data_IF_541127170262
#
_entry.id   IF_541127170262
#
_cell.length_a   1.000
_cell.length_b   1.000
_cell.length_c   1.000
_cell.angle_alpha   90.00
_cell.angle_beta   90.00
_cell.angle_gamma   90.00
#
_symmetry.space_group_name_H-M   'P 1'
#
loop_
_entity.id
_entity.type
_entity.pdbx_description
1 polymer ?
#
# COMPACT_ATOMS: atom_id res chain seq x y z
N UNK A 1 23.79 43.42 30.80
CA UNK A 1 23.71 42.32 29.72
C UNK A 1 24.68 42.53 28.38
N UNK A 2 25.90 42.26 28.02
CA UNK A 2 26.55 42.45 27.12
C UNK A 2 26.22 42.88 25.67
N UNK A 3 26.42 43.85 24.93
CA UNK A 3 25.83 43.86 23.28
C UNK A 3 25.83 43.22 22.38
N UNK A 4 27.27 42.32 22.40
CA UNK A 4 27.08 41.12 21.50
C UNK A 4 25.96 39.60 22.16
N UNK A 5 25.34 39.31 23.40
CA UNK A 5 24.49 38.72 23.91
C UNK A 5 23.34 39.44 23.51
N UNK A 6 22.82 40.62 23.27
CA UNK A 6 21.70 41.28 23.14
C UNK A 6 21.63 41.13 21.34
N UNK A 7 22.28 41.89 20.52
CA UNK A 7 22.61 41.40 19.02
C UNK A 7 22.60 39.70 18.28
N UNK A 8 22.82 38.80 19.31
CA UNK A 8 22.56 37.52 19.53
C UNK A 8 21.28 37.71 19.38
N UNK A 9 20.33 38.22 20.57
CA UNK A 9 19.01 37.80 20.67
C UNK A 9 17.72 38.30 19.97
N UNK A 10 17.94 39.02 18.57
CA UNK A 10 17.61 40.00 18.01
C UNK A 10 17.81 39.25 16.55
N UNK A 11 18.70 38.73 16.38
CA UNK A 11 19.19 37.94 14.71
C UNK A 11 17.62 37.52 14.14
N UNK A 12 17.43 36.66 14.62
CA UNK A 12 15.92 36.42 14.07
C UNK A 12 15.46 37.28 13.92
N UNK A 13 14.78 38.10 14.57
CA UNK A 13 13.62 39.39 14.37
C UNK A 13 14.20 40.44 13.16
N UNK A 14 15.25 40.35 12.76
CA UNK A 14 15.84 41.02 11.90
C UNK A 14 16.20 40.25 10.22
N UNK A 15 17.00 39.09 10.57
CA UNK A 15 17.03 38.02 9.18
C UNK A 15 16.30 36.39 10.03
N UNK A 16 15.19 36.56 9.82
CA UNK A 16 14.33 35.44 10.05
C UNK A 16 14.61 34.02 9.50
N UNK A 17 15.14 34.02 7.53
CA UNK A 17 15.63 32.82 7.23
C UNK A 17 16.81 32.14 7.96
N UNK A 18 17.18 32.84 8.52
CA UNK A 18 18.94 32.38 9.48
C UNK A 18 18.05 31.19 10.59
N UNK A 19 17.08 31.15 11.09
CA UNK A 19 16.40 30.47 11.68
C UNK A 19 16.11 29.10 11.26
N UNK A 20 15.69 28.32 9.84
CA UNK A 20 16.04 27.78 8.98
C UNK A 20 17.73 26.96 8.50
N UNK A 21 18.76 28.33 8.34
CA UNK A 21 19.84 27.88 7.96
C UNK A 21 20.57 27.64 9.12
N UNK A 22 20.28 27.84 10.38
CA UNK A 22 20.79 26.81 12.09
C UNK A 22 20.49 25.27 11.56
N UNK A 23 19.03 24.57 11.13
CA UNK A 23 19.15 23.83 10.74
C UNK A 23 20.03 22.98 9.79
N UNK A 24 20.25 23.63 8.84
CA UNK A 24 21.22 23.35 7.10
C UNK A 24 22.21 23.23 7.97
N UNK A 25 22.78 23.41 8.60
CA UNK A 25 23.84 24.37 8.92
C UNK A 25 24.42 22.98 10.08
N UNK A 26 23.13 22.29 10.99
CA UNK A 26 23.38 21.18 11.79
C UNK A 26 23.52 19.96 11.02
N UNK A 27 22.70 19.66 9.94
CA UNK A 27 22.91 18.82 9.05
C UNK A 27 24.27 18.75 8.55
N UNK A 28 24.54 19.91 7.52
CA UNK A 28 25.89 19.83 7.05
C UNK A 28 27.66 19.60 8.05
N UNK A 29 27.17 19.80 9.27
CA UNK A 29 28.49 19.74 10.11
C UNK A 29 28.23 18.41 11.20
N UNK A 30 26.62 17.92 10.89
CA UNK A 30 26.51 17.12 12.09
C UNK A 30 27.37 17.41 13.48
N UNK A 31 26.10 18.56 13.77
CA UNK A 31 25.78 19.29 14.81
C UNK A 31 24.73 19.49 15.47
N UNK A 32 24.82 19.02 16.87
CA UNK A 32 23.50 19.57 17.34
C UNK A 32 23.21 20.82 18.29
N UNK A 33 22.22 21.39 18.30
CA UNK A 33 21.52 22.67 18.79
C UNK A 33 21.63 22.57 20.31
N UNK A 34 22.89 24.25 20.81
CA UNK A 34 22.72 24.28 21.77
C UNK A 34 21.59 24.51 22.46
N UNK A 35 22.05 24.56 23.62
CA UNK A 35 20.31 25.00 24.62
C UNK A 35 20.15 26.26 24.32
N UNK A 36 20.94 27.07 24.45
CA UNK A 36 20.79 28.31 24.24
C UNK A 36 20.20 28.98 22.33
N UNK A 37 20.81 28.38 21.44
CA UNK A 37 20.25 28.37 20.49
C UNK A 37 18.79 28.02 20.22
N UNK A 38 18.17 26.76 21.21
CA UNK A 38 17.29 25.80 20.96
C UNK A 38 16.00 26.94 21.81
N UNK A 39 16.29 27.43 22.97
CA UNK A 39 15.80 28.40 23.53
C UNK A 39 15.60 29.82 22.85
N UNK A 40 16.33 30.36 21.99
CA UNK A 40 16.21 31.16 21.15
C UNK A 40 15.14 31.03 19.96
N UNK A 41 15.28 29.70 19.08
CA UNK A 41 14.39 28.97 18.18
C UNK A 41 13.14 28.94 18.80
N UNK A 42 12.58 28.59 19.84
CA UNK A 42 11.67 28.55 20.65
C UNK A 42 10.82 29.60 20.87
N UNK A 43 11.74 30.72 21.10
CA UNK A 43 10.76 32.12 21.80
C UNK A 43 10.76 32.98 20.39
N UNK A 44 11.38 32.68 18.99
CA UNK A 44 11.22 33.36 18.02
C UNK A 44 10.63 32.69 16.91
N UNK A 45 9.60 31.70 17.33
CA UNK A 45 8.54 31.35 16.68
C UNK A 45 7.79 32.17 15.76
N UNK A 46 7.22 32.65 16.27
CA UNK A 46 6.41 34.22 16.23
C UNK A 46 6.71 34.71 15.02
N UNK A 47 8.17 34.33 14.29
CA UNK A 47 8.63 35.42 12.76
C UNK A 47 8.53 33.86 12.15
N UNK A 48 8.01 33.06 12.02
CA UNK A 48 7.44 31.67 11.53
C UNK A 48 6.28 32.57 10.65
N UNK A 49 5.70 33.25 10.02
CA UNK A 49 4.26 33.78 9.89
C UNK A 49 3.97 32.73 8.16
N UNK A 50 3.02 33.55 7.64
CA UNK A 50 2.83 32.82 6.28
C UNK A 50 3.34 33.00 5.22
N UNK A 51 3.79 34.71 5.42
CA UNK A 51 4.78 34.98 4.46
C UNK A 51 6.41 34.18 4.77
N UNK A 52 6.85 33.62 5.94
CA UNK A 52 7.81 33.08 6.01
C UNK A 52 7.64 31.70 5.44
N UNK A 53 6.64 31.21 5.42
CA UNK A 53 6.35 29.72 4.73
C UNK A 53 6.08 29.99 3.37
N UNK A 54 6.39 30.81 2.40
CA UNK A 54 5.75 30.91 1.05
C UNK A 54 7.50 31.69 1.00
N UNK A 55 8.25 31.84 1.61
CA UNK A 55 9.77 32.60 1.29
C UNK A 55 10.14 31.83 0.37
N UNK A 56 11.15 32.80 -0.08
CA UNK A 56 12.12 31.62 -1.36
C UNK A 56 13.06 31.31 -0.60
N UNK A 57 13.92 31.61 0.29
CA UNK A 57 15.02 31.13 1.14
C UNK A 57 14.94 29.71 2.13
N UNK A 58 13.58 30.01 3.03
CA UNK A 58 13.41 28.65 4.13
C UNK A 58 13.01 27.66 3.10
N UNK A 59 12.30 28.23 2.04
CA UNK A 59 11.75 26.88 0.95
C UNK A 59 13.22 26.28 0.35
N UNK A 60 14.11 26.91 -0.14
CA UNK A 60 15.08 26.49 -1.19
C UNK A 60 15.85 25.39 0.08
N UNK A 61 15.98 26.20 1.57
CA UNK A 61 16.83 25.14 2.34
C UNK A 61 16.35 23.80 3.26
N UNK A 62 14.87 24.60 3.14
CA UNK A 62 14.21 22.89 3.63
C UNK A 62 14.03 21.69 2.91
N UNK A 63 13.86 22.32 1.13
CA UNK A 63 13.58 21.43 -0.24
C UNK A 63 15.46 20.65 -0.04
N UNK A 64 16.60 21.42 -0.03
CA UNK A 64 17.69 20.81 -0.02
C UNK A 64 18.09 19.92 1.58
N UNK A 65 17.77 20.47 2.73
CA UNK A 65 17.62 19.21 3.60
C UNK A 65 17.30 17.97 3.69
N UNK A 66 15.91 17.46 3.00
CA UNK A 66 15.31 16.80 2.54
C UNK A 66 16.11 16.01 1.52
N UNK A 67 16.51 16.80 0.33
CA UNK A 67 17.55 16.18 -0.41
C UNK A 67 18.64 14.60 0.15
N UNK A 68 19.27 15.14 1.32
CA UNK A 68 20.45 14.70 1.92
C UNK A 68 19.53 13.01 2.71
N UNK A 69 19.61 11.83 1.88
CA UNK A 69 19.60 10.96 1.93
C UNK A 69 19.99 10.01 2.99
N UNK A 70 19.59 9.68 4.45
CA UNK A 70 20.25 9.12 4.93
C UNK A 70 20.64 10.36 6.42
N UNK A 71 19.87 11.17 6.10
CA UNK A 71 20.26 12.74 7.18
C UNK A 71 18.89 13.26 7.15
N UNK A 72 17.99 13.04 7.02
CA UNK A 72 16.93 13.83 6.99
C UNK A 72 16.27 13.57 8.35
N UNK A 73 16.37 12.49 9.23
CA UNK A 73 14.96 12.17 10.54
C UNK A 73 15.54 13.12 11.38
N UNK A 74 17.06 13.09 11.79
CA UNK A 74 18.14 13.84 12.91
C UNK A 74 16.97 15.18 12.49
N UNK A 75 17.77 15.93 11.55
CA UNK A 75 17.39 17.36 11.25
C UNK A 75 15.52 17.45 11.62
N UNK A 76 14.64 16.94 10.76
CA UNK A 76 13.18 17.23 11.07
C UNK A 76 12.72 16.81 12.54
N UNK A 77 13.51 15.71 13.18
CA UNK A 77 13.29 15.70 14.76
C UNK A 77 13.93 16.91 15.83
N UNK A 78 15.05 17.70 15.47
CA UNK A 78 15.65 18.69 15.39
C UNK A 78 14.47 19.61 15.56
N UNK A 79 14.37 20.01 14.44
CA UNK A 79 13.06 20.86 14.22
C UNK A 79 12.05 21.04 14.84
N UNK A 80 11.26 19.33 15.29
CA UNK A 80 10.00 19.30 16.16
C UNK A 80 10.35 19.70 17.38
N UNK A 81 11.43 19.39 18.07
CA UNK A 81 11.72 19.45 19.50
C UNK A 81 11.68 20.85 19.51
N UNK A 82 11.78 21.62 19.21
CA UNK A 82 11.74 23.37 19.15
C UNK A 82 10.34 23.84 18.51
N UNK A 83 9.57 22.97 18.31
CA UNK A 83 7.92 23.61 17.42
C UNK A 83 8.09 23.67 16.27
N UNK A 84 9.37 24.04 15.55
CA UNK A 84 9.68 24.97 14.06
C UNK A 84 8.76 23.82 12.84
N UNK A 85 9.38 22.50 13.08
CA UNK A 85 8.68 22.12 12.14
C UNK A 85 7.43 22.14 11.68
N UNK A 86 6.74 21.64 13.22
CA UNK A 86 4.61 22.03 12.76
C UNK A 86 4.78 23.25 12.43
N UNK A 87 5.00 24.31 12.79
CA UNK A 87 5.18 25.58 12.22
C UNK A 87 5.46 26.13 10.90
N UNK A 88 6.14 25.83 10.31
CA UNK A 88 7.09 25.50 8.84
C UNK A 88 5.64 24.50 8.05
N UNK A 89 5.50 23.62 8.72
CA UNK A 89 4.57 22.51 8.10
C UNK A 89 3.31 22.47 8.70
N UNK A 90 2.70 22.94 8.99
CA UNK A 90 1.16 23.29 9.30
C UNK A 90 0.18 21.89 9.49
N UNK A 91 0.60 21.67 8.19
CA UNK A 91 -0.52 19.67 8.27
C UNK A 91 0.24 19.07 8.87
N UNK A 92 2.03 18.79 9.14
CA UNK A 92 2.48 17.72 9.86
C UNK A 92 2.23 18.57 11.70
N UNK A 93 1.94 20.10 11.86
CA UNK A 93 1.68 20.12 12.88
C UNK A 93 0.92 19.73 14.01
N UNK A 94 -0.70 19.61 13.23
CA UNK A 94 -1.48 19.31 13.80
C UNK A 94 -1.49 17.27 14.09
N UNK A 95 -0.83 17.18 14.10
CA UNK A 95 0.10 15.20 14.62
C UNK A 95 0.52 15.47 15.64
N UNK A 96 0.95 16.81 15.81
CA UNK A 96 1.48 16.49 17.30
C UNK A 96 1.09 16.03 18.38
N UNK A 97 1.16 15.01 19.74
CA UNK A 97 1.02 14.46 20.48
C UNK A 97 -0.90 13.95 19.72
N UNK A 98 -1.04 13.52 18.91
CA UNK A 98 -2.00 13.00 18.30
C UNK A 98 -2.33 11.64 18.39
N UNK A 99 -2.80 11.20 19.66
CA UNK A 99 -2.93 10.04 20.00
C UNK A 99 -4.00 8.69 19.13
N UNK A 100 -3.38 7.68 18.05
CA UNK A 100 -3.83 6.65 17.44
C UNK A 100 -4.47 5.92 17.78
N UNK A 101 -6.21 5.53 17.42
CA UNK A 101 -6.58 4.89 18.03
C UNK A 101 -6.71 3.26 17.43
N UNK A 102 -6.20 3.07 16.43
CA UNK A 102 -6.29 1.39 15.51
C UNK A 102 -4.43 1.03 16.87
N UNK A 103 -5.04 -0.45 17.23
CA UNK A 103 -4.54 -1.49 18.38
C UNK A 103 -2.73 -1.63 18.17
N UNK A 104 -2.35 -1.37 17.10
CA UNK A 104 -0.67 -1.22 16.48
C UNK A 104 0.01 -0.04 16.97
N UNK A 105 -0.67 1.14 17.02
CA UNK A 105 0.19 2.01 17.09
C UNK A 105 0.96 2.25 18.37
N UNK A 106 2.07 2.25 18.42
CA UNK A 106 2.97 2.58 19.62
C UNK A 106 3.05 4.01 19.94
N UNK A 107 3.06 4.75 18.76
CA UNK A 107 3.63 5.93 19.14
C UNK A 107 2.09 7.26 18.66
N UNK A 108 2.92 8.46 18.95
CA UNK A 108 1.16 9.65 18.19
C UNK A 108 1.93 9.84 17.32
N UNK A 109 0.84 10.01 16.26
CA UNK A 109 1.02 10.42 14.53
C UNK A 109 2.37 11.09 14.48
N UNK A 110 2.64 12.14 15.11
CA UNK A 110 3.95 13.02 14.87
C UNK A 110 4.91 12.00 15.07
N UNK A 111 5.29 11.27 16.46
CA UNK A 111 5.81 10.49 16.64
C UNK A 111 6.55 8.96 16.00
N UNK A 112 5.42 8.66 15.11
CA UNK A 112 4.86 7.55 14.33
C UNK A 112 5.54 8.12 13.23
N UNK A 113 5.48 8.88 12.33
CA UNK A 113 5.97 9.61 11.02
C UNK A 113 7.75 10.26 11.48
N UNK A 114 7.83 10.89 12.38
CA UNK A 114 9.69 10.52 12.88
C UNK A 114 10.41 9.37 12.36
N UNK A 115 9.40 8.25 13.27
CA UNK A 115 10.27 6.91 13.33
C UNK A 115 10.05 6.27 11.76
N UNK A 116 9.09 6.50 11.30
CA UNK A 116 9.39 6.15 9.65
C UNK A 116 10.15 6.81 8.69
N UNK A 117 10.65 8.14 9.14
CA UNK A 117 11.72 8.75 8.30
C UNK A 117 12.98 8.61 8.95
N UNK A 118 13.02 8.09 10.39
CA UNK A 118 14.29 7.41 10.79
C UNK A 118 14.62 6.24 10.35
N UNK A 119 13.67 4.97 9.70
CA UNK A 119 13.61 3.44 9.11
C UNK A 119 14.40 4.06 7.68
N UNK A 120 13.95 5.16 7.03
CA UNK A 120 14.58 5.49 5.86
C UNK A 120 15.79 5.84 5.75
N UNK A 121 16.07 6.38 7.14
CA UNK A 121 17.12 7.17 7.13
C UNK A 121 18.30 5.71 7.46
N UNK A 122 18.03 4.90 7.77
CA UNK A 122 18.68 4.05 8.52
C UNK A 122 19.25 2.92 7.25
N UNK A 123 18.40 2.89 6.28
CA UNK A 123 18.90 2.04 4.86
C UNK A 123 19.94 2.67 4.41
N UNK A 124 20.54 3.99 4.22
CA UNK A 124 21.39 4.61 3.80
C UNK A 124 22.70 4.00 4.31
N UNK A 125 22.71 3.30 5.43
CA UNK A 125 24.34 2.85 5.88
C UNK A 125 23.70 1.20 6.57
N UNK A 126 22.76 0.64 6.26
CA UNK A 126 22.17 -0.25 6.57
C UNK A 126 23.43 -1.89 5.87
N UNK A 127 23.49 -3.01 6.69
CA UNK A 127 24.47 -4.00 6.46
C UNK A 127 23.07 -5.17 6.72
N UNK A 128 22.10 -5.09 7.03
CA UNK A 128 21.46 -6.00 7.26
C UNK A 128 20.88 -6.55 6.31
N UNK A 129 21.08 -7.90 6.17
CA UNK A 129 20.68 -8.28 4.80
C UNK A 129 19.49 -8.72 4.34
N UNK A 130 18.34 -8.46 5.48
CA UNK A 130 16.58 -8.42 4.86
C UNK A 130 16.72 -7.26 4.28
N UNK A 131 17.17 -5.60 4.64
CA UNK A 131 17.39 -4.61 4.39
C UNK A 131 18.18 -4.36 3.02
N UNK A 132 19.04 -5.20 2.50
CA UNK A 132 19.86 -4.70 1.29
C UNK A 132 19.15 -4.30 0.32
N UNK A 133 17.93 -5.16 -0.24
CA UNK A 133 16.61 -5.06 -1.31
C UNK A 133 16.75 -3.55 -1.62
N UNK A 134 16.09 -2.99 0.11
CA UNK A 134 15.49 -1.74 0.15
C UNK A 134 16.40 -0.61 0.14
N UNK A 135 17.34 -0.60 0.37
CA UNK A 135 18.51 0.10 0.37
C UNK A 135 19.39 -0.16 -1.03
N UNK A 136 19.34 -0.75 -1.76
CA UNK A 136 19.81 -1.03 -3.41
C UNK A 136 18.27 0.03 -3.98
N UNK A 137 17.19 -0.07 -3.74
CA UNK A 137 16.24 0.80 -4.17
C UNK A 137 16.10 2.19 -3.63
N UNK A 138 16.21 2.57 -2.43
CA UNK A 138 16.93 4.16 -2.10
C UNK A 138 18.36 4.90 -2.43
N UNK A 139 19.29 4.01 -2.69
CA UNK A 139 20.64 4.54 -3.24
C UNK A 139 20.47 4.80 -4.54
N UNK A 140 19.98 4.18 -5.89
CA UNK A 140 19.35 4.63 -6.94
C UNK A 140 18.24 5.18 -6.82
N UNK A 141 17.27 5.88 -6.11
CA UNK A 141 16.43 7.11 -5.94
C UNK A 141 17.57 8.33 -6.11
N UNK A 142 17.28 9.07 -7.59
CA UNK A 142 18.23 10.48 -7.28
C UNK A 142 18.09 11.12 -6.64
N UNK A 143 16.98 11.78 -6.44
CA UNK A 143 16.17 12.68 -4.99
C UNK A 143 15.42 12.14 -4.42
N UNK A 144 15.59 12.27 -3.02
CA UNK A 144 14.57 11.67 -2.70
C UNK A 144 13.84 12.69 -1.50
N UNK A 145 13.79 13.75 -2.02
CA UNK A 145 13.45 14.79 -1.66
C UNK A 145 11.01 14.97 -1.43
N UNK A 146 11.03 14.32 -2.48
CA UNK A 146 9.55 13.75 -2.48
C UNK A 146 9.19 12.98 -1.61
N UNK A 147 10.27 11.60 -1.56
CA UNK A 147 9.84 10.65 -0.65
C UNK A 147 9.77 11.09 0.86
N UNK A 148 10.87 11.69 1.64
CA UNK A 148 10.89 11.99 2.40
C UNK A 148 9.47 13.10 3.24
N UNK A 149 9.03 14.06 2.21
CA UNK A 149 7.95 14.67 2.14
C UNK A 149 6.53 14.07 2.23
N UNK A 150 6.97 12.90 1.18
CA UNK A 150 5.86 12.26 1.43
C UNK A 150 5.79 11.00 2.51
N UNK A 151 6.52 10.93 3.14
CA UNK A 151 6.25 9.89 4.90
C UNK A 151 5.74 11.18 5.51
N UNK A 152 6.38 12.35 5.45
CA UNK A 152 6.10 13.22 6.64
C UNK A 152 4.59 13.91 6.43
N UNK A 153 4.17 13.61 5.36
CA UNK A 153 2.42 13.73 5.13
C UNK A 153 1.50 12.73 5.00
N UNK A 154 2.12 11.56 4.78
CA UNK A 154 1.11 10.35 4.72
C UNK A 154 0.28 9.90 5.28
N UNK A 155 0.26 10.21 6.73
CA UNK A 155 -0.66 10.62 7.49
C UNK A 155 -1.40 11.76 8.56
N UNK A 156 -0.83 12.94 7.51
CA UNK A 156 -1.65 14.29 7.90
C UNK A 156 -3.09 14.51 8.16
N UNK A 157 -4.26 13.64 7.06
CA UNK A 157 -5.20 13.34 7.35
C UNK A 157 -6.13 12.89 8.66
N UNK A 158 -5.30 12.25 9.72
CA UNK A 158 -5.90 11.78 11.03
C UNK A 158 -5.97 12.88 11.40
N UNK A 159 -5.62 13.93 11.70
CA UNK A 159 -5.53 15.51 12.30
C UNK A 159 -7.19 15.92 12.25
N UNK A 160 -8.05 15.72 10.80
CA UNK A 160 -9.44 15.93 11.00
C UNK A 160 -10.07 14.68 10.89
N UNK A 161 -9.55 13.45 11.29
CA UNK A 161 -10.84 12.79 11.45
C UNK A 161 -11.53 11.97 10.12
N UNK A 162 -10.28 12.52 9.24
CA UNK A 162 -10.92 12.06 7.57
C UNK A 162 -11.01 10.37 7.73
N UNK A 163 -11.97 9.44 7.21
CA UNK A 163 -11.69 8.32 6.90
C UNK A 163 -12.21 8.27 4.41
N UNK A 164 -11.50 7.55 4.08
CA UNK A 164 -10.14 7.06 4.16
C UNK A 164 -9.42 8.42 4.62
N UNK A 165 -7.80 8.72 5.46
CA UNK A 165 -7.41 9.50 6.04
C UNK A 165 -6.28 9.66 4.88
N UNK A 166 -5.81 8.98 3.58
CA UNK A 166 -5.14 9.10 3.04
C UNK A 166 -5.28 10.56 2.04
N UNK A 167 -6.90 10.23 1.38
CA UNK A 167 -7.64 11.27 0.48
C UNK A 167 -7.20 12.45 1.68
N UNK A 168 -7.57 13.11 2.51
CA UNK A 168 -7.33 14.13 3.23
C UNK A 168 -5.82 14.43 3.08
N UNK A 169 -5.20 13.43 3.47
CA UNK A 169 -3.56 13.95 3.20
C UNK A 169 -3.13 13.96 2.36
N UNK A 170 -3.79 13.42 0.98
CA UNK A 170 -3.59 14.11 -0.27
C UNK A 170 -4.03 15.59 -0.66
N UNK A 171 -4.80 15.89 0.03
CA UNK A 171 -5.05 17.30 -0.45
C UNK A 171 -4.46 18.31 -0.03
N UNK A 172 -3.44 17.77 1.23
CA UNK A 172 -2.92 18.43 2.46
C UNK A 172 -1.27 18.60 1.79
N UNK A 173 -1.18 16.82 0.97
CA UNK A 173 0.49 17.34 0.45
C UNK A 173 0.20 17.63 -1.14
N UNK A 174 -1.02 18.58 -1.67
CA UNK A 174 -1.11 19.33 -3.02
C UNK A 174 -0.86 20.68 -2.60
N UNK A 175 -1.31 21.14 -1.34
CA UNK A 175 -1.18 22.42 -0.76
C UNK A 175 0.37 22.67 -0.57
N UNK A 176 0.84 21.75 0.33
CA UNK A 176 2.25 21.65 0.92
C UNK A 176 3.08 21.89 -0.81
N UNK A 177 2.88 20.90 -1.43
CA UNK A 177 3.35 21.39 -2.76
C UNK A 177 3.54 22.25 -3.77
N UNK A 178 2.57 23.31 -3.67
CA UNK A 178 2.52 24.36 -3.98
C UNK A 178 3.30 25.46 -3.42
N UNK A 179 3.01 25.23 -1.87
CA UNK A 179 3.79 26.40 -1.51
C UNK A 179 5.28 26.33 -1.20
N UNK A 180 5.84 24.64 -1.55
CA UNK A 180 6.79 24.30 -1.70
C UNK A 180 7.51 24.56 -3.16
N UNK A 181 6.62 24.98 -3.94
CA UNK A 181 6.84 25.10 -5.63
C UNK A 181 7.62 24.42 -5.93
N UNK A 182 7.35 22.92 -5.80
CA UNK A 182 6.94 21.62 -6.55
C UNK A 182 6.92 21.80 -8.12
N UNK A 183 7.95 21.07 -8.86
CA UNK A 183 7.51 20.39 -10.56
C UNK A 183 6.15 19.80 -10.76
N UNK A 184 5.69 19.63 -11.52
CA UNK A 184 4.38 19.56 -11.72
C UNK A 184 4.67 17.55 -11.73
N UNK A 185 5.81 16.98 -12.23
CA UNK A 185 5.91 16.18 -11.62
C UNK A 185 6.67 15.28 -10.61
N UNK A 186 7.13 16.25 -9.44
CA UNK A 186 7.43 16.13 -7.99
C UNK A 186 5.80 15.88 -7.32
N UNK A 187 4.84 16.94 -7.99
CA UNK A 187 3.82 16.98 -6.99
C UNK A 187 3.10 15.76 -7.31
N UNK A 188 2.80 15.63 -8.37
CA UNK A 188 1.61 14.17 -8.84
C UNK A 188 2.21 13.07 -8.41
N UNK A 189 3.95 12.66 -8.69
CA UNK A 189 4.65 11.63 -6.95
C UNK A 189 3.93 11.79 -5.66
N UNK A 190 4.23 12.98 -5.48
CA UNK A 190 3.99 13.33 -3.82
C UNK A 190 2.49 12.85 -3.53
N UNK A 191 1.72 13.04 -4.36
CA UNK A 191 0.36 12.91 -4.55
C UNK A 191 0.26 11.73 -4.03
N UNK A 192 0.55 11.06 -5.15
CA UNK A 192 0.45 9.66 -4.94
C UNK A 192 0.92 8.91 -4.03
N UNK A 193 1.70 9.01 -3.61
CA UNK A 193 2.68 8.01 -2.42
C UNK A 193 1.91 8.15 -1.54
N UNK A 194 1.19 9.79 -0.90
CA UNK A 194 0.68 10.27 0.05
C UNK A 194 -0.79 9.28 -0.08
N UNK A 195 -1.77 9.21 -1.03
CA UNK A 195 -2.76 8.83 -1.45
C UNK A 195 -2.80 7.26 -1.13
N UNK A 196 -1.80 7.23 -1.85
CA UNK A 196 -1.45 5.69 -1.74
C UNK A 196 -0.67 4.33 -1.08
N UNK A 197 0.20 5.27 0.03
CA UNK A 197 0.56 5.09 0.92
C UNK A 197 0.86 3.57 1.70
N UNK A 198 -0.89 3.14 1.74
CA UNK A 198 -1.53 1.91 2.23
C UNK A 198 -1.76 0.68 1.22
N UNK A 199 -1.61 0.93 -0.44
CA UNK A 199 -2.06 0.56 -1.24
C UNK A 199 -1.42 -0.91 -1.46
N UNK A 200 0.11 -0.88 -1.56
CA UNK A 200 0.83 -1.99 -1.51
C UNK A 200 0.61 -2.88 -0.62
N UNK A 201 0.86 -2.65 0.07
CA UNK A 201 0.76 -3.42 2.01
C UNK A 201 -0.88 -3.94 1.51
N UNK A 202 -2.05 -3.45 1.14
CA UNK A 202 -3.40 -3.75 1.19
C UNK A 202 -3.21 -4.64 0.08
N UNK A 203 -2.87 -4.77 -0.76
CA UNK A 203 -3.19 -5.19 -2.07
C UNK A 203 -2.33 -6.89 -1.33
N UNK A 204 -1.16 -6.44 -1.44
CA UNK A 204 -0.16 -7.85 -0.97
C UNK A 204 -1.23 -9.07 0.25
N UNK A 205 -1.97 -8.53 1.24
CA UNK A 205 -2.15 -8.75 2.03
C UNK A 205 -3.72 -9.58 1.77
N UNK A 206 -4.48 -8.61 0.39
CA UNK A 206 -6.02 -9.03 0.19
C UNK A 206 -6.27 -9.38 -0.79
N UNK A 207 -5.68 -9.08 -1.53
CA UNK A 207 -5.97 -10.12 -2.97
C UNK A 207 -4.79 -11.32 -3.43
N UNK A 208 -5.45 -11.92 -4.28
CA UNK A 208 -4.52 -12.89 -4.97
C UNK A 208 -3.43 -11.75 -6.33
N UNK A 209 -2.11 -12.27 -5.58
CA UNK A 209 -1.00 -12.24 -5.85
C UNK A 209 -0.32 -12.52 -7.63
N UNK A 210 -1.24 -13.58 -7.59
CA UNK A 210 -1.26 -14.47 -9.04
C UNK A 210 -2.09 -14.28 -10.25
N UNK A 211 -2.62 -13.66 -9.60
CA UNK A 211 -3.94 -12.92 -10.62
C UNK A 211 -3.26 -11.26 -11.81
N UNK A 212 -3.28 -11.63 -12.51
CA UNK A 212 -2.43 -10.63 -13.71
C UNK A 212 -3.48 -8.98 -13.74
N UNK A 213 -5.03 -9.39 -13.10
CA UNK A 213 -5.35 -8.37 -12.85
C UNK A 213 -4.96 -7.81 -11.55
N UNK A 214 -4.51 -8.05 -10.48
CA UNK A 214 -3.90 -7.39 -9.22
C UNK A 214 -2.93 -6.70 -10.08
N UNK A 215 -2.16 -7.17 -10.40
CA UNK A 215 -0.99 -6.53 -10.65
C UNK A 215 -1.03 -5.86 -12.16
N UNK A 216 -2.02 -5.31 -13.09
CA UNK A 216 -2.09 -4.61 -13.84
C UNK A 216 -2.95 -3.64 -13.23
N UNK A 217 -3.71 -3.89 -11.89
CA UNK A 217 -4.51 -2.52 -11.21
C UNK A 217 -3.22 -1.74 -10.42
N UNK A 218 -2.46 -2.84 -9.54
CA UNK A 218 -1.35 -1.77 -8.88
C UNK A 218 -0.06 -0.96 -10.12
N UNK A 219 -0.19 -1.49 -11.29
CA UNK A 219 0.62 -0.91 -12.29
C UNK A 219 0.08 -0.09 -12.75
N UNK A 220 -1.51 0.10 -13.05
CA UNK A 220 -2.33 1.41 -13.14
C UNK A 220 -1.92 2.49 -12.24
N UNK A 221 -2.27 2.27 -10.97
CA UNK A 221 -2.16 3.14 -9.93
C UNK A 221 -0.55 3.99 -9.68
N UNK A 222 0.68 3.03 -9.72
CA UNK A 222 2.16 3.74 -9.58
C UNK A 222 2.15 4.18 -11.01
N UNK A 223 1.99 3.55 -12.34
CA UNK A 223 2.21 4.32 -13.38
C UNK A 223 3.53 3.85 -13.95
N UNK A 224 4.29 3.67 -13.61
CA UNK A 224 6.10 3.21 -13.57
C UNK A 224 6.81 3.11 -12.38
N UNK A 225 8.30 2.66 -12.90
CA UNK A 225 8.78 2.02 -12.20
C UNK A 225 9.49 3.32 -10.73
N UNK A 226 9.48 3.98 -10.89
CA UNK A 226 9.94 5.55 -10.26
C UNK A 226 8.79 5.62 -8.90
N UNK A 227 7.63 5.33 -9.41
CA UNK A 227 6.62 5.46 -8.25
C UNK A 227 6.35 4.40 -7.38
N UNK A 228 6.62 2.95 -8.30
CA UNK A 228 6.83 1.97 -7.53
C UNK A 228 7.70 1.59 -6.53
N UNK A 229 9.07 1.96 -7.00
CA UNK A 229 10.12 2.25 -5.72
C UNK A 229 10.07 2.56 -4.79
N UNK A 230 9.28 4.43 -4.85
CA UNK A 230 8.99 5.23 -3.94
C UNK A 230 7.87 4.76 -3.12
N UNK A 231 7.10 3.85 -3.49
CA UNK A 231 6.19 3.21 -2.62
C UNK A 231 6.44 2.00 -1.91
N UNK A 232 7.42 1.33 -2.57
CA UNK A 232 8.24 0.17 -1.98
C UNK A 232 8.59 0.59 -0.58
N UNK A 233 9.22 1.80 -0.54
CA UNK A 233 9.89 2.56 0.65
C UNK A 233 9.05 3.17 1.61
N UNK A 234 8.10 3.46 1.21
CA UNK A 234 7.23 4.01 2.04
C UNK A 234 6.36 3.10 2.71
N UNK A 235 5.97 2.29 2.20
CA UNK A 235 5.27 0.57 2.75
C UNK A 235 6.22 0.27 3.80
N UNK A 236 7.26 -0.09 3.46
CA UNK A 236 8.52 -0.29 4.34
C UNK A 236 8.29 0.54 5.86
N UNK A 237 8.76 1.84 5.56
CA UNK A 237 8.81 2.73 6.43
C UNK A 237 7.68 2.82 7.84
N UNK A 238 6.79 2.84 7.06
CA UNK A 238 5.54 2.88 7.60
C UNK A 238 4.97 1.53 8.50
N UNK A 239 5.35 0.34 7.20
CA UNK A 239 5.14 -0.89 8.66
C UNK A 239 5.99 -1.09 9.62
N UNK A 240 7.28 -0.62 9.60
CA UNK A 240 7.98 -0.70 10.52
C UNK A 240 7.91 0.17 11.60
N UNK A 241 7.63 1.55 11.24
CA UNK A 241 7.35 2.80 12.44
C UNK A 241 6.13 2.44 13.31
N UNK A 242 5.38 1.69 12.78
CA UNK A 242 4.39 1.16 13.60
C UNK A 242 4.29 0.43 15.13
N UNK A 243 4.68 -0.96 14.60
CA UNK A 243 5.47 -1.47 15.42
C UNK A 243 6.51 -2.74 14.95
N UNK A 244 7.14 -3.11 15.85
CA UNK A 244 7.71 -4.34 15.80
C UNK A 244 7.14 -5.81 14.99
N UNK A 245 5.83 -6.30 15.62
CA UNK A 245 4.91 -6.90 15.28
C UNK A 245 4.28 -6.69 13.73
N UNK A 246 4.59 -5.53 13.85
CA UNK A 246 3.33 -4.90 12.49
C UNK A 246 3.71 -5.23 10.84
N UNK A 247 5.31 -5.68 10.94
CA UNK A 247 5.77 -5.95 9.66
C UNK A 247 6.46 -7.42 9.98
N UNK A 248 5.93 -8.02 9.80
CA UNK A 248 6.52 -9.74 9.72
C UNK A 248 7.06 -10.06 8.21
N UNK A 249 8.21 -11.19 8.43
CA UNK A 249 8.68 -11.89 7.40
C UNK A 249 7.37 -12.44 6.14
N UNK A 250 6.58 -12.88 6.87
CA UNK A 250 5.45 -13.23 5.84
C UNK A 250 4.52 -11.45 5.24
N UNK A 251 4.55 -11.00 5.95
CA UNK A 251 3.67 -9.63 5.01
C UNK A 251 4.90 -9.03 4.22
N UNK A 252 5.95 -8.76 4.38
CA UNK A 252 7.04 -8.91 3.58
C UNK A 252 7.18 -9.45 2.23
N UNK A 253 7.09 -10.91 2.56
CA UNK A 253 7.14 -11.57 0.98
C UNK A 253 6.47 -11.18 -0.01
N UNK A 254 4.74 -11.32 0.85
CA UNK A 254 3.87 -10.36 0.08
C UNK A 254 3.91 -9.38 -0.66
N UNK A 255 4.16 -8.50 -0.03
CA UNK A 255 5.32 -7.19 -0.71
C UNK A 255 5.98 -6.83 -1.87
N UNK A 256 6.77 -8.17 -1.52
CA UNK A 256 8.28 -8.27 -2.53
C UNK A 256 7.41 -9.10 -3.57
N UNK A 257 6.31 -10.44 -3.66
CA UNK A 257 6.22 -10.55 -4.83
C UNK A 257 5.30 -10.00 -5.42
N UNK A 258 4.37 -9.09 -5.06
CA UNK A 258 3.91 -8.32 -5.68
C UNK A 258 4.75 -7.06 -6.67
N UNK A 259 5.70 -6.49 -5.68
CA UNK A 259 6.40 -5.66 -5.95
C UNK A 259 7.22 -6.00 -7.49
N UNK A 260 7.84 -7.20 -7.47
CA UNK A 260 8.56 -8.06 -8.46
C UNK A 260 7.60 -8.29 -10.01
N UNK A 261 6.30 -8.71 -9.09
CA UNK A 261 5.33 -9.23 -10.61
C UNK A 261 5.19 -7.82 -11.14
N UNK A 262 4.79 -6.89 -10.45
CA UNK A 262 4.08 -5.00 -10.90
C UNK A 262 5.44 -4.63 -11.73
N UNK A 263 7.30 -4.79 -10.65
CA UNK A 263 7.64 -4.58 -11.67
C UNK A 263 8.01 -5.07 -13.06
N UNK A 264 7.92 -6.08 -13.28
CA UNK A 264 7.89 -6.90 -14.37
C UNK A 264 6.95 -6.43 -15.67
N UNK A 265 5.55 -6.81 -15.19
CA UNK A 265 4.54 -5.59 -16.11
C UNK A 265 4.94 -4.41 -16.61
N UNK A 266 5.84 -3.41 -15.41
CA UNK A 266 6.00 -2.30 -15.66
C UNK A 266 6.74 -2.06 -17.08
N UNK A 267 7.80 -3.24 -17.32
CA UNK A 267 9.13 -3.18 -17.87
C UNK A 267 9.27 -3.93 -19.31
N UNK A 268 8.40 -4.60 -19.18
CA UNK A 268 8.00 -4.92 -20.59
C UNK A 268 6.38 -5.91 -20.66
N UNK A 269 5.26 -5.14 -20.78
CA UNK A 269 4.04 -5.61 -21.01
C UNK A 269 3.82 -6.67 -21.59
N UNK A 270 4.58 -6.32 -23.28
CA UNK A 270 4.10 -7.45 -24.40
C UNK A 270 4.62 -9.16 -23.71
N UNK A 271 5.68 -9.06 -23.11
CA UNK A 271 6.13 -10.16 -22.72
C UNK A 271 5.32 -10.62 -21.86
N UNK A 272 5.12 -9.78 -20.70
CA UNK A 272 4.30 -10.61 -19.72
C UNK A 272 2.85 -10.87 -20.09
N UNK A 273 2.02 -10.12 -21.46
CA UNK A 273 1.03 -10.34 -21.95
C UNK A 273 1.59 -11.95 -22.63
N UNK A 274 2.33 -11.90 -23.56
CA UNK A 274 2.73 -13.12 -24.08
C UNK A 274 2.71 -14.51 -23.80
N UNK A 275 3.47 -14.31 -22.09
CA UNK A 275 3.82 -15.36 -21.49
C UNK A 275 2.87 -15.95 -20.83
N UNK A 276 1.52 -15.24 -19.89
CA UNK A 276 0.19 -15.23 -19.69
C UNK A 276 -0.70 -16.09 -20.74
N UNK A 277 -0.44 -15.88 -22.15
CA UNK A 277 -1.10 -16.59 -22.90
C UNK A 277 -0.38 -17.78 -23.23
N UNK A 278 0.46 -17.92 -23.30
CA UNK A 278 1.58 -19.17 -23.31
C UNK A 278 1.00 -20.11 -22.16
N UNK A 279 0.64 -20.04 -20.84
CA UNK A 279 0.33 -20.58 -19.57
C UNK A 279 -0.52 -21.04 -19.63
N UNK A 280 -1.98 -20.17 -20.46
CA UNK A 280 -3.21 -20.35 -20.71
C UNK A 280 -3.12 -21.53 -21.63
N UNK A 281 -2.45 -21.22 -22.87
CA UNK A 281 -2.93 -21.99 -23.92
C UNK A 281 -2.51 -24.00 -23.70
N UNK A 282 -1.09 -23.67 -22.72
CA UNK A 282 -0.43 -25.17 -22.67
C UNK A 282 -1.19 -25.54 -21.26
N UNK A 283 -2.16 -24.95 -20.71
CA UNK A 283 -3.20 -25.12 -19.80
C UNK A 283 -4.21 -25.99 -20.45
N UNK A 284 -4.71 -25.18 -21.67
CA UNK A 284 -5.90 -26.15 -22.57
C UNK A 284 -5.48 -27.11 -23.25
N UNK A 285 -4.33 -27.37 -23.46
CA UNK A 285 -4.12 -28.28 -24.10
C UNK A 285 -4.05 -29.70 -23.43
N UNK A 286 -3.14 -29.52 -21.89
CA UNK A 286 -3.35 -30.33 -20.84
C UNK A 286 -4.97 -30.82 -20.67
N UNK A 287 -5.64 -30.15 -20.14
CA UNK A 287 -6.84 -30.17 -19.90
C UNK A 287 -7.74 -31.22 -21.49
N UNK A 288 -7.15 -30.82 -22.44
CA UNK A 288 -7.98 -31.24 -23.65
C UNK A 288 -7.20 -32.93 -23.87
N UNK A 289 -6.12 -33.10 -23.05
CA UNK A 289 -5.60 -34.60 -23.05
C UNK A 289 -6.08 -35.62 -22.23
N UNK A 290 -6.64 -34.91 -21.04
CA UNK A 290 -7.50 -35.75 -19.88
C UNK A 290 -9.36 -36.03 -20.40
N UNK A 291 -9.00 -35.33 -20.89
CA UNK A 291 -11.40 -35.43 -21.43
C UNK A 291 -11.34 -36.39 -22.37
N UNK A 292 -12.32 -36.28 -22.86
CA UNK A 292 -12.75 -36.99 -23.81
C UNK A 292 -12.97 -35.91 -25.32
N UNK A 293 -12.85 -36.58 -26.39
CA UNK A 293 -12.84 -35.39 -27.13
C UNK A 293 -14.45 -34.81 -27.75
N UNK A 294 -15.31 -35.58 -26.73
CA UNK A 294 -16.49 -34.97 -26.63
C UNK A 294 -16.55 -33.91 -26.26
N UNK A 295 -15.72 -33.53 -25.45
CA UNK A 295 -15.91 -31.81 -24.31
C UNK A 295 -15.18 -30.51 -25.40
N UNK A 296 -14.44 -30.67 -26.26
CA UNK A 296 -14.21 -29.93 -27.39
C UNK A 296 -14.75 -28.54 -27.00
N UNK A 297 -16.13 -28.22 -27.64
CA UNK A 297 -16.60 -27.48 -27.26
C UNK A 297 -17.03 -26.82 -26.14
N UNK A 298 -17.00 -27.43 -24.91
CA UNK A 298 -16.83 -26.77 -23.64
C UNK A 298 -15.58 -26.87 -22.60
N UNK A 299 -14.46 -27.24 -23.52
CA UNK A 299 -13.29 -26.58 -23.15
C UNK A 299 -12.83 -25.41 -23.84
N UNK A 300 -12.95 -25.20 -24.68
CA UNK A 300 -13.05 -23.77 -25.76
C UNK A 300 -14.08 -22.46 -25.09
N UNK A 301 -15.12 -23.46 -24.77
CA UNK A 301 -15.96 -22.38 -24.37
C UNK A 301 -15.54 -21.93 -22.83
N UNK A 302 -15.45 -22.64 -21.91
CA UNK A 302 -14.60 -22.17 -20.87
C UNK A 302 -13.57 -21.66 -20.56
N UNK A 303 -12.38 -21.88 -21.89
CA UNK A 303 -11.14 -21.30 -22.11
C UNK A 303 -11.07 -20.12 -22.75
N UNK A 304 -12.26 -20.03 -23.25
CA UNK A 304 -12.80 -18.21 -23.74
C UNK A 304 -13.04 -17.13 -22.70
N UNK A 305 -14.16 -17.70 -22.07
CA UNK A 305 -15.11 -16.77 -21.06
C UNK A 305 -14.63 -16.81 -19.83
N UNK A 306 -13.81 -17.96 -19.25
CA UNK A 306 -13.57 -17.79 -18.22
C UNK A 306 -12.25 -16.84 -17.81
N UNK A 307 -12.26 -15.87 -16.42
CA UNK A 307 -11.20 -15.10 -16.47
C UNK A 307 -10.61 -16.25 -16.09
N UNK A 308 -8.78 -14.96 -16.56
CA UNK A 308 -7.55 -15.61 -16.35
C UNK A 308 -7.02 -16.25 -14.92
N UNK A 309 -7.43 -15.14 -14.10
CA UNK A 309 -7.74 -15.80 -12.29
C UNK A 309 -7.84 -17.43 -11.77
N UNK A 310 -9.05 -17.25 -12.93
CA UNK A 310 -9.06 -18.95 -12.87
C UNK A 310 -8.33 -19.88 -13.05
N UNK A 311 -7.44 -19.86 -13.71
CA UNK A 311 -6.72 -20.86 -14.38
C UNK A 311 -5.45 -20.90 -13.59
N UNK A 312 -5.10 -19.58 -12.78
CA UNK A 312 -3.94 -19.60 -12.04
C UNK A 312 -4.13 -19.69 -10.67
N UNK A 313 -5.16 -19.84 -10.34
CA UNK A 313 -5.75 -20.25 -9.01
C UNK A 313 -6.56 -22.29 -8.76
N UNK A 314 -6.51 -22.48 -10.05
CA UNK A 314 -7.37 -23.56 -9.81
C UNK A 314 -6.45 -24.74 -10.42
N UNK A 315 -6.16 -25.82 -10.06
CA UNK A 315 -5.03 -26.83 -10.86
C UNK A 315 -5.82 -27.76 -11.84
N UNK A 316 -5.48 -28.28 -12.67
CA UNK A 316 -5.37 -28.81 -13.64
C UNK A 316 -6.83 -30.24 -13.25
N UNK A 317 -6.63 -31.04 -12.17
CA UNK A 317 -7.35 -31.42 -11.96
C UNK A 317 -8.83 -30.75 -11.03
N UNK A 318 -8.96 -30.02 -10.33
CA UNK A 318 -9.98 -28.95 -10.29
C UNK A 318 -10.59 -28.30 -11.57
N UNK A 319 -9.59 -27.94 -12.49
CA UNK A 319 -10.66 -27.31 -13.91
C UNK A 319 -11.38 -28.84 -14.34
N UNK A 320 -10.58 -30.13 -14.84
CA UNK A 320 -11.43 -31.12 -15.25
C UNK A 320 -12.53 -31.22 -14.42
N UNK A 321 -12.74 -31.20 -13.37
CA UNK A 321 -13.68 -31.44 -12.33
C UNK A 321 -14.75 -30.54 -12.86
N UNK A 322 -14.32 -29.32 -12.73
CA UNK A 322 -15.28 -28.15 -13.31
C UNK A 322 -16.16 -28.24 -14.49
N UNK A 323 -15.34 -28.65 -15.75
CA UNK A 323 -15.62 -28.84 -16.70
C UNK A 323 -16.78 -30.11 -16.65
N UNK A 324 -16.63 -31.05 -16.19
CA UNK A 324 -17.82 -32.12 -15.89
C UNK A 324 -19.10 -31.86 -15.44
N UNK A 325 -18.91 -31.20 -14.37
CA UNK A 325 -19.65 -30.36 -13.38
C UNK A 325 -20.71 -29.35 -14.31
N UNK A 326 -20.25 -28.78 -15.36
CA UNK A 326 -20.41 -27.53 -16.29
C UNK A 326 -21.64 -28.89 -17.27
N UNK A 327 -20.80 -29.84 -17.80
CA UNK A 327 -21.71 -30.56 -18.79
C UNK A 327 -22.64 -30.91 -17.49
N UNK A 328 -23.01 -31.58 -16.78
CA UNK A 328 -24.28 -32.16 -15.83
C UNK A 328 -25.20 -30.89 -15.35
N UNK A 329 -24.65 -29.72 -15.48
CA UNK A 329 -25.58 -29.21 -15.57
C UNK A 329 -26.43 -28.67 -17.11
N UNK A 330 -25.66 -28.54 -18.12
CA UNK A 330 -26.16 -28.58 -18.97
C UNK A 330 -26.86 -29.63 -19.44
N UNK A 331 -26.55 -31.19 -19.19
CA UNK A 331 -27.47 -31.91 -19.24
C UNK A 331 -29.17 -32.45 -18.51
N UNK A 332 -28.78 -31.57 -17.05
CA UNK A 332 -29.62 -31.45 -15.87
C UNK A 332 -30.92 -30.34 -16.79
N UNK A 333 -30.31 -29.09 -17.48
CA UNK A 333 -30.97 -28.00 -18.02
C UNK A 333 -31.73 -28.65 -19.41
N UNK A 334 -31.10 -29.52 -20.10
CA UNK A 334 -31.50 -30.10 -21.48
C UNK A 334 -33.27 -31.01 -21.07
N UNK A 335 -32.59 -31.97 -19.89
CA UNK A 335 -33.29 -33.15 -19.42
C UNK A 335 -34.96 -32.58 -18.32
N UNK A 336 -34.91 -31.68 -18.34
CA UNK A 336 -35.89 -30.95 -17.41
C UNK A 336 -37.25 -30.61 -17.97
N UNK A 337 -38.32 -31.07 -18.52
CA UNK A 337 -39.57 -30.25 -19.04
C UNK A 337 -39.97 -28.96 -18.04
N UNK A 338 -39.60 -28.89 -16.69
CA UNK A 338 -39.98 -28.23 -15.99
C UNK A 338 -39.11 -27.38 -14.75
N UNK A 339 -39.25 -26.28 -15.52
CA UNK A 339 -38.32 -25.10 -14.93
C UNK A 339 -36.78 -25.35 -14.50
N UNK A 340 -36.19 -24.12 -15.73
CA UNK A 340 -34.67 -24.17 -15.98
C UNK A 340 -33.72 -23.73 -14.80
N UNK A 341 -33.74 -24.49 -13.89
CA UNK A 341 -33.32 -24.28 -11.86
C UNK A 341 -32.09 -25.34 -11.79
N UNK A 342 -32.35 -26.50 -12.94
CA UNK A 342 -31.41 -27.61 -12.02
C UNK A 342 -30.36 -27.55 -12.11
N UNK A 343 -29.54 -26.45 -11.00
CA UNK A 343 -27.75 -26.83 -10.58
C UNK A 343 -27.44 -28.36 -10.62
N UNK A 344 -26.13 -28.09 -11.08
CA UNK A 344 -25.28 -29.24 -11.03
C UNK A 344 -24.76 -29.23 -9.61
N UNK A 345 -24.44 -30.09 -8.46
CA UNK A 345 -23.71 -30.05 -7.27
C UNK A 345 -22.63 -30.98 -7.30
N UNK A 346 -21.54 -30.61 -7.27
CA UNK A 346 -20.23 -31.61 -6.12
C UNK A 346 -19.71 -31.29 -4.96
N UNK A 347 -20.19 -32.47 -4.47
CA UNK A 347 -19.75 -32.89 -2.88
C UNK A 347 -18.34 -33.81 -2.48
N UNK A 348 -17.09 -32.85 -2.13
CA UNK A 348 -16.03 -33.43 -1.88
C UNK A 348 -15.40 -33.58 -0.25
N UNK A 349 -15.56 -34.05 0.51
CA UNK A 349 -14.79 -34.47 1.38
C UNK A 349 -13.17 -34.67 1.36
N UNK A 350 -12.67 -33.00 2.29
CA UNK A 350 -10.97 -33.37 2.16
C UNK A 350 -10.56 -33.78 3.35
N UNK A 351 -11.03 -34.71 4.17
CA UNK A 351 -10.90 -35.20 5.19
C UNK A 351 -8.90 -34.47 6.54
N UNK A 352 -7.85 -34.90 5.28
CA UNK A 352 -6.73 -34.28 5.64
C UNK A 352 -6.75 -32.94 6.01
N UNK A 353 -7.59 -32.08 4.90
CA UNK A 353 -7.79 -30.70 5.66
C UNK A 353 -8.41 -29.99 5.90
N UNK A 354 -9.54 -30.92 7.05
CA UNK A 354 -10.18 -30.95 7.93
C UNK A 354 -11.82 -29.86 7.68
N UNK A 355 -11.94 -30.11 5.95
CA UNK A 355 -13.00 -29.72 5.13
C UNK A 355 -13.69 -30.09 4.30
N UNK A 356 -14.96 -29.69 4.12
CA UNK A 356 -15.48 -30.28 2.72
C UNK A 356 -15.56 -28.89 1.52
N UNK A 357 -15.36 -29.67 0.82
CA UNK A 357 -15.56 -28.52 -0.58
C UNK A 357 -16.79 -29.00 -1.49
N UNK A 358 -17.51 -27.95 -1.81
CA UNK A 358 -19.07 -27.98 -2.32
C UNK A 358 -18.66 -26.96 -3.40
N UNK A 359 -19.05 -27.52 -4.50
CA UNK A 359 -19.13 -26.77 -6.40
C UNK A 359 -20.31 -27.07 -6.60
N UNK A 360 -20.65 -25.72 -7.27
CA UNK A 360 -21.82 -25.52 -7.86
C UNK A 360 -22.18 -24.96 -9.24
N UNK A 361 -22.77 -25.21 -10.54
CA UNK A 361 -23.14 -24.61 -11.24
C UNK A 361 -24.64 -24.27 -11.48
N UNK A 362 -24.65 -23.11 -11.55
CA UNK A 362 -26.36 -22.75 -11.99
C UNK A 362 -26.07 -21.10 -12.41
N UNK A 363 -27.54 -20.89 -13.57
CA UNK A 363 -28.03 -19.55 -13.84
C UNK A 363 -28.39 -18.49 -13.18
N UNK A 364 -28.55 -18.44 -11.74
CA UNK A 364 -29.03 -17.66 -11.15
C UNK A 364 -28.07 -17.50 -10.18
N UNK A 365 -27.14 -16.51 -9.66
CA UNK A 365 -26.15 -16.10 -8.79
C UNK A 365 -26.95 -15.47 -7.20
N UNK A 366 -27.90 -14.65 -7.35
CA UNK A 366 -28.43 -14.80 -5.99
C UNK A 366 -29.94 -15.03 -5.35
N UNK A 367 -30.51 -15.26 -6.11
CA UNK A 367 -31.75 -16.97 -5.51
C UNK A 367 -31.19 -18.50 -4.87
N UNK A 368 -30.05 -18.39 -5.41
CA UNK A 368 -28.64 -19.52 -4.70
C UNK A 368 -28.62 -19.55 -3.24
N UNK A 369 -28.04 -17.99 -3.14
CA UNK A 369 -27.50 -18.10 -1.34
C UNK A 369 -28.70 -17.76 -0.48
N UNK A 370 -29.40 -17.35 -0.85
CA UNK A 370 -30.64 -16.94 0.09
C UNK A 370 -31.68 -18.53 0.36
N UNK A 371 -31.46 -19.75 -1.11
CA UNK A 371 -31.98 -21.15 -0.55
C UNK A 371 -31.37 -21.48 0.20
N UNK A 372 -30.19 -21.84 0.23
CA UNK A 372 -28.81 -22.78 1.02
C UNK A 372 -28.83 -22.21 1.80
N UNK A 373 -28.98 -21.01 2.70
CA UNK A 373 -29.15 -20.31 3.95
C UNK A 373 -30.42 -21.14 4.53
N UNK A 374 -31.38 -21.16 3.72
CA UNK A 374 -32.75 -21.20 4.33
C UNK A 374 -33.00 -23.31 4.75
N UNK A 375 -32.26 -24.01 3.82
CA UNK A 375 -32.48 -25.55 4.28
C UNK A 375 -31.01 -26.24 5.12
N UNK A 376 -30.02 -25.39 5.44
CA UNK A 376 -28.99 -25.70 6.58
C UNK A 376 -29.51 -26.04 7.70
N UNK A 377 -29.27 -27.02 8.58
CA UNK A 377 -30.08 -27.27 9.74
C UNK A 377 -28.92 -26.35 10.87
N UNK A 378 -29.84 -25.75 11.97
CA UNK A 378 -29.37 -24.31 12.61
C UNK A 378 -28.04 -24.35 13.22
N UNK A 379 -27.19 -25.82 13.01
CA UNK A 379 -26.02 -25.62 13.91
C UNK A 379 -25.36 -25.56 12.39
N UNK A 380 -25.29 -25.34 11.46
CA UNK A 380 -24.36 -25.10 10.54
C UNK A 380 -24.80 -22.92 9.96
N UNK A 381 -26.35 -22.75 10.15
CA UNK A 381 -26.51 -21.50 10.04
C UNK A 381 -25.50 -20.53 10.63
N UNK A 382 -24.61 -21.25 12.03
CA UNK A 382 -23.87 -20.41 12.63
C UNK A 382 -23.03 -19.69 11.97
N UNK A 383 -22.33 -20.75 10.87
CA UNK A 383 -20.98 -20.39 10.08
C UNK A 383 -21.01 -19.42 8.85
N UNK A 384 -22.54 -19.27 8.50
CA UNK A 384 -22.70 -18.63 7.00
C UNK A 384 -22.43 -17.43 6.91
N UNK A 385 -23.42 -16.62 7.99
CA UNK A 385 -23.61 -15.01 7.85
C UNK A 385 -21.99 -14.08 7.96
N UNK A 386 -21.00 -14.94 9.04
CA UNK A 386 -19.72 -14.43 9.11
C UNK A 386 -18.66 -14.45 7.97
N UNK A 387 -19.55 -14.85 6.71
CA UNK A 387 -18.24 -14.97 6.01
C UNK A 387 -18.35 -14.37 4.48
N UNK A 388 -19.20 -13.63 4.35
CA UNK A 388 -19.65 -11.63 3.85
C UNK A 388 -18.81 -10.92 4.76
N UNK A 389 -18.51 -11.13 6.05
CA UNK A 389 -17.56 -9.85 6.77
C UNK A 389 -17.27 -11.24 7.79
N UNK A 390 -15.81 -11.42 8.04
CA UNK A 390 -15.21 -11.19 8.86
C UNK A 390 -14.47 -12.66 9.27
N UNK A 391 -12.93 -12.88 9.57
CA UNK A 391 -11.94 -13.80 9.64
C UNK A 391 -12.70 -14.99 11.01
N UNK A 392 -12.04 -16.50 9.89
CA UNK A 392 -12.51 -17.66 11.24
C UNK A 392 -13.92 -18.32 10.89
N UNK A 393 -13.97 -19.12 9.66
CA UNK A 393 -14.39 -20.46 9.85
C UNK A 393 -13.79 -21.49 8.13
N UNK A 394 -13.74 -22.17 8.21
CA UNK A 394 -13.24 -23.64 7.37
C UNK A 394 -13.76 -23.75 6.84
N UNK A 395 -14.48 -22.96 5.65
CA UNK A 395 -15.15 -23.58 4.26
C UNK A 395 -14.91 -22.74 2.99
N UNK A 396 -14.39 -23.24 2.26
CA UNK A 396 -14.24 -22.39 0.99
C UNK A 396 -15.27 -22.81 -0.27
N UNK A 397 -15.80 -21.53 -0.39
CA UNK A 397 -17.08 -21.42 -1.42
C UNK A 397 -16.40 -21.25 -2.83
N UNK A 398 -16.57 -21.73 -4.17
CA UNK A 398 -16.09 -21.62 -5.13
C UNK A 398 -17.51 -21.33 -6.12
N UNK A 399 -17.80 -20.26 -6.02
CA UNK A 399 -19.02 -19.64 -7.14
C UNK A 399 -18.96 -19.87 -8.35
N UNK A 400 -19.12 -20.44 -9.65
CA UNK A 400 -18.97 -19.77 -10.66
C UNK A 400 -20.49 -20.21 -11.43
N UNK A 401 -20.21 -18.73 -12.07
CA UNK A 401 -21.75 -18.14 -12.65
C UNK A 401 -20.76 -17.48 -14.09
N UNK A 402 -21.43 -18.34 -15.62
CA UNK A 402 -21.74 -17.19 -16.68
C UNK A 402 -22.56 -16.73 -16.49
#
# INVERSE_FOLDING_TARGET
MSPVRRARREVFRKEPEQMMQAFQLAQERELDLSPELADLLTRSLRNVTRTYQYARGPRAIFKSILSQKGKVGRILRMMHRVNFLGRYIPEFGQLTCLVQHEFLHRYTADEHTLVCIDKLDALAETNDLKLIAYRRIFEHLEDPLVLYLALLLHDSGKAVGARPHSEASALFAQRVAGRLQLSSEERKSLILLVDHHLTLSRIAQQRNLDDPATIMELAQIVKNQKNLNALMLVTLADGQGTSAEAWSDWKESLVWQLFHNTSQYLADRKSYDEQTRIERESLQASVSKQLSRDYAGEIEAHFEYMPDHYFRATDLPEIIEHLKLFRCFLENVSSSEESGLAAAMRWKVVPEQGHSVVTFCTWERELFAIRMLARLPARAICGWWNKLCDEHSKTRASIFCH
#
